data_IF_295274048883
#
_entry.id   IF_295274048883
#
_cell.length_a   1.000
_cell.length_b   1.000
_cell.length_c   1.000
_cell.angle_alpha   90.00
_cell.angle_beta   90.00
_cell.angle_gamma   90.00
#
_symmetry.space_group_name_H-M   'P 1'
#
loop_
_entity.id
_entity.type
_entity.pdbx_description
1 polymer ?
#
# COMPACT_ATOMS: atom_id res chain seq x y z
N UNK A 1 24.98 -2.85 4.93
CA UNK A 1 23.80 -3.53 3.56
C UNK A 1 22.51 -3.29 4.15
N UNK A 2 21.83 -2.31 3.67
CA UNK A 2 20.83 -2.11 4.34
C UNK A 2 19.67 -2.42 2.86
N UNK A 3 19.61 -3.47 3.02
CA UNK A 3 18.24 -3.87 1.55
C UNK A 3 18.08 -2.56 1.45
N UNK A 4 17.69 -2.44 0.00
CA UNK A 4 17.22 -1.08 -0.73
C UNK A 4 15.58 -1.47 -0.36
N UNK A 5 14.91 -2.71 -0.89
CA UNK A 5 13.72 -3.18 -0.70
C UNK A 5 12.89 -3.13 0.58
N UNK A 6 13.40 -3.17 1.79
CA UNK A 6 12.74 -3.38 2.48
C UNK A 6 12.52 -1.82 3.57
N UNK A 7 13.09 -0.88 3.01
CA UNK A 7 13.30 0.09 3.26
C UNK A 7 12.24 0.88 2.27
N UNK A 8 12.46 0.74 1.10
CA UNK A 8 11.05 1.12 0.28
C UNK A 8 9.76 0.55 0.57
N UNK A 9 9.08 -0.52 0.93
CA UNK A 9 8.09 -1.09 1.51
C UNK A 9 7.81 0.09 2.62
N UNK A 10 8.59 0.08 4.01
CA UNK A 10 8.18 0.92 4.74
C UNK A 10 7.85 2.18 4.61
N UNK A 11 8.92 2.92 3.67
CA UNK A 11 8.42 4.44 3.12
C UNK A 11 6.86 4.46 2.38
N UNK A 12 6.86 3.37 1.78
CA UNK A 12 5.34 3.12 1.13
C UNK A 12 4.49 2.91 2.53
N UNK A 13 4.77 2.38 3.06
CA UNK A 13 3.49 1.93 4.13
C UNK A 13 3.22 3.42 4.94
N UNK A 14 4.11 3.87 5.30
CA UNK A 14 3.90 5.64 6.23
C UNK A 14 3.18 6.46 4.99
N UNK A 15 3.58 6.28 3.79
CA UNK A 15 2.94 7.48 2.73
C UNK A 15 1.20 6.71 2.83
N UNK A 16 1.17 5.62 2.47
CA UNK A 16 0.14 4.91 2.93
C UNK A 16 -1.13 5.02 3.49
N UNK A 17 -0.34 5.37 5.16
CA UNK A 17 -0.58 5.47 6.11
C UNK A 17 -1.39 7.04 6.28
N UNK A 18 -0.26 7.93 5.73
CA UNK A 18 -0.89 9.41 5.96
C UNK A 18 -2.03 9.91 4.69
N UNK A 19 -2.40 8.76 3.68
CA UNK A 19 -3.40 9.10 3.05
C UNK A 19 -4.60 8.53 3.09
N UNK A 20 -4.41 7.74 4.38
CA UNK A 20 -5.34 6.87 5.34
C UNK A 20 -6.01 7.73 6.45
N UNK A 21 -5.06 8.46 7.18
CA UNK A 21 -5.60 9.14 8.24
C UNK A 21 -6.27 11.05 7.57
N UNK A 22 -5.26 11.16 6.24
CA UNK A 22 -6.39 12.24 5.55
C UNK A 22 -7.79 11.90 4.92
N UNK A 23 -8.30 10.64 4.69
CA UNK A 23 -9.09 10.15 3.98
C UNK A 23 -10.09 10.20 5.17
N UNK A 24 -11.43 10.36 4.15
CA UNK A 24 -12.51 10.33 5.31
C UNK A 24 -13.15 8.64 5.89
N UNK A 25 -13.08 8.51 7.35
CA UNK A 25 -13.33 7.18 7.55
C UNK A 25 -14.87 6.57 6.93
N UNK A 26 -14.15 5.52 6.55
CA UNK A 26 -15.31 4.49 5.63
C UNK A 26 -15.34 4.79 4.25
N UNK A 27 -14.55 5.72 4.03
CA UNK A 27 -14.31 5.57 2.45
C UNK A 27 -13.92 4.52 1.82
N UNK A 28 -13.58 4.71 0.64
CA UNK A 28 -13.02 3.19 -0.42
C UNK A 28 -11.94 3.70 -0.28
N UNK A 29 -11.10 5.16 -0.15
CA UNK A 29 -10.12 5.53 -0.36
C UNK A 29 -9.14 5.03 1.63
N UNK A 30 -9.86 5.46 2.32
CA UNK A 30 -9.69 5.07 3.34
C UNK A 30 -9.51 3.59 3.64
N UNK A 31 -10.30 2.33 2.97
CA UNK A 31 -10.16 1.53 3.22
C UNK A 31 -8.64 0.81 2.37
N UNK A 32 -8.69 1.67 0.86
CA UNK A 32 -7.52 1.20 0.05
C UNK A 32 -6.01 1.49 0.49
N UNK A 33 -6.27 2.38 1.12
CA UNK A 33 -4.88 3.05 1.53
C UNK A 33 -4.73 2.47 2.79
N UNK A 34 -5.74 2.34 3.92
CA UNK A 34 -4.91 1.23 5.06
C UNK A 34 -4.86 -0.02 4.78
N UNK A 35 -5.54 -0.95 3.94
CA UNK A 35 -4.80 -2.06 3.63
C UNK A 35 -3.25 -1.97 2.58
N UNK A 36 -3.15 -0.92 1.92
CA UNK A 36 -1.79 -0.80 1.55
C UNK A 36 -0.48 -0.51 2.49
N UNK A 37 -1.08 0.47 3.85
CA UNK A 37 -0.21 0.89 4.69
C UNK A 37 -0.03 -0.91 5.13
N UNK A 38 -0.72 -1.45 5.53
CA UNK A 38 -0.86 -2.95 6.20
C UNK A 38 0.24 -3.82 5.77
N UNK A 39 -0.20 -4.19 4.26
CA UNK A 39 0.68 -4.92 3.77
C UNK A 39 2.10 -4.83 3.64
N UNK A 40 2.15 -3.24 3.03
CA UNK A 40 3.54 -2.96 2.75
C UNK A 40 4.25 -3.06 3.97
N UNK A 41 3.70 -2.63 5.62
CA UNK A 41 4.57 -2.86 6.46
C UNK A 41 4.85 -4.30 6.97
N UNK A 42 4.08 -5.33 6.35
CA UNK A 42 4.32 -7.02 6.21
C UNK A 42 4.86 -7.52 5.66
N UNK A 43 5.13 -6.92 4.57
CA UNK A 43 5.62 -7.15 3.58
C UNK A 43 7.24 -6.90 3.33
N UNK A 44 8.20 -7.65 2.87
CA UNK A 44 9.62 -7.28 2.89
C UNK A 44 10.08 -6.99 1.34
N UNK A 45 9.06 -7.24 0.13
CA UNK A 45 9.70 -6.40 -1.01
C UNK A 45 8.12 -5.99 -1.44
N UNK A 46 8.33 -5.41 -2.98
CA UNK A 46 7.26 -4.61 -3.51
C UNK A 46 6.16 -5.84 -4.38
N UNK A 47 6.80 -7.21 -4.80
CA UNK A 47 6.06 -7.75 -5.60
C UNK A 47 5.45 -8.93 -4.65
N UNK A 48 5.29 -9.03 -3.50
CA UNK A 48 4.79 -10.06 -2.20
C UNK A 48 4.26 -9.03 -1.80
N UNK A 49 4.25 -7.80 -1.81
CA UNK A 49 3.10 -7.03 -0.77
C UNK A 49 1.96 -6.44 -2.60
N UNK A 50 2.19 -6.58 -3.63
CA UNK A 50 1.74 -6.79 -4.68
C UNK A 50 0.36 -7.82 -4.76
N UNK A 51 1.07 -8.89 -4.71
CA UNK A 51 0.60 -10.27 -4.72
C UNK A 51 -0.49 -10.47 -2.98
N UNK A 52 -0.41 -9.92 -1.81
CA UNK A 52 -1.06 -9.89 -0.74
C UNK A 52 -1.73 -8.82 -1.30
N UNK A 53 -2.25 -7.49 -1.61
CA UNK A 53 -3.34 -6.56 -2.43
C UNK A 53 -3.96 -7.72 -3.65
N UNK A 54 -3.63 -8.13 -4.28
CA UNK A 54 -4.28 -8.82 -5.15
C UNK A 54 -5.37 -9.90 -4.14
N UNK A 55 -4.98 -10.27 -3.07
CA UNK A 55 -5.89 -11.33 -2.57
C UNK A 55 -7.06 -10.30 -1.54
N UNK A 56 -6.73 -9.32 -1.63
CA UNK A 56 -8.00 -8.21 -0.73
C UNK A 56 -9.39 -8.07 -1.47
N UNK A 57 -10.38 -8.76 -0.56
CA UNK A 57 -11.93 -7.96 -1.07
C UNK A 57 -12.20 -7.20 -0.14
N UNK A 58 -13.16 -6.25 -0.84
CA UNK A 58 -14.04 -6.24 -1.80
C UNK A 58 -12.84 -5.93 -3.08
N UNK A 59 -13.30 -6.38 -4.30
CA UNK A 59 -12.65 -6.20 -5.05
C UNK A 59 -12.82 -4.91 -5.72
N UNK A 60 -13.39 -3.46 -5.40
CA UNK A 60 -13.74 -2.24 -4.95
C UNK A 60 -12.26 -2.09 -4.50
N UNK A 61 -11.81 -2.11 -3.43
CA UNK A 61 -11.08 -1.94 -2.76
C UNK A 61 -9.48 -2.51 -2.74
N UNK A 62 -9.46 -3.37 -3.33
CA UNK A 62 -8.68 -4.27 -4.13
C UNK A 62 -7.96 -3.46 -5.36
N UNK A 63 -8.78 -3.10 -5.98
CA UNK A 63 -8.55 -2.21 -7.45
C UNK A 63 -8.43 -0.92 -7.08
N UNK A 64 -8.69 0.09 -5.87
CA UNK A 64 -8.14 1.00 -5.27
C UNK A 64 -7.13 0.84 -4.70
N UNK A 65 -6.83 -0.24 -3.79
CA UNK A 65 -5.38 -0.57 -2.88
C UNK A 65 -4.13 -0.44 -3.90
N UNK A 66 -4.20 -1.76 -5.30
CA UNK A 66 -3.35 -1.58 -6.39
C UNK A 66 -3.04 -0.65 -7.26
N UNK A 67 -4.14 0.34 -7.14
CA UNK A 67 -3.89 1.43 -7.73
C UNK A 67 -2.77 2.75 -7.05
N UNK A 68 -3.51 2.84 -5.80
CA UNK A 68 -2.96 3.60 -4.47
C UNK A 68 -1.25 2.86 -4.55
N UNK A 69 -0.95 1.83 -4.64
CA UNK A 69 0.60 1.00 -4.52
C UNK A 69 1.01 1.21 -5.66
N UNK A 70 0.54 1.03 -7.05
CA UNK A 70 1.52 1.14 -8.56
C UNK A 70 1.74 3.05 -8.41
N UNK A 71 0.60 3.99 -7.73
CA UNK A 71 1.12 5.39 -7.83
C UNK A 71 2.26 6.07 -7.16
N UNK A 72 2.49 4.74 -5.55
CA UNK A 72 3.61 5.16 -4.88
C UNK A 72 4.80 4.74 -4.96
N UNK A 73 4.55 3.16 -5.60
CA UNK A 73 6.11 2.56 -6.17
C UNK A 73 6.26 3.05 -7.46
N UNK A 74 5.86 4.14 -8.14
CA UNK A 74 6.42 4.52 -9.26
C UNK A 74 6.88 5.78 -9.17
N UNK A 75 6.97 6.25 -8.22
CA UNK A 75 7.29 7.39 -7.62
C UNK A 75 8.49 7.41 -7.04
N UNK A 76 8.67 6.34 -6.79
CA UNK A 76 10.09 6.52 -5.92
C UNK A 76 11.06 5.69 -7.18
N UNK A 77 11.26 6.46 -8.58
CA UNK A 77 12.24 5.98 -9.42
C UNK A 77 13.27 7.09 -10.08
#
# INVERSE_FOLDING_TARGET
MTSPLSRDNLDLATSAQEMADNAPAGSLRHAAAASVAITCATTRDNDHARSTLDGIAPDEVRLAALALFDQLSGRAG
#
